data_IF_737524387404
#
_entry.id   IF_737524387404
#
_cell.length_a   1.000
_cell.length_b   1.000
_cell.length_c   1.000
_cell.angle_alpha   90.00
_cell.angle_beta   90.00
_cell.angle_gamma   90.00
#
_symmetry.space_group_name_H-M   'P 1'
#
loop_
_entity.id
_entity.type
_entity.pdbx_description
1 polymer ?
#
# COMPACT_ATOMS: atom_id res chain seq x y z
N UNK A 1 19.83 0.55 -8.07
CA UNK A 1 19.68 -0.91 -7.96
C UNK A 1 20.52 -2.07 -8.21
N UNK A 2 21.64 -1.33 -8.41
CA UNK A 2 22.76 -1.75 -9.11
C UNK A 2 23.70 -2.71 -7.36
N UNK A 3 23.02 -2.27 -5.91
CA UNK A 3 24.40 -2.48 -5.18
C UNK A 3 22.92 -3.02 -4.02
N UNK A 4 23.50 -3.36 -2.69
CA UNK A 4 22.54 -3.74 -1.66
C UNK A 4 21.31 -2.59 -1.37
N UNK A 5 21.98 -1.30 -0.81
CA UNK A 5 21.51 -0.51 -0.65
C UNK A 5 20.16 -0.29 -1.58
N UNK A 6 20.24 -0.11 -2.39
CA UNK A 6 19.49 0.06 -3.65
C UNK A 6 18.40 -0.94 -3.68
N UNK A 7 18.61 -1.86 -3.36
CA UNK A 7 17.63 -3.40 -2.92
C UNK A 7 17.03 -2.98 -1.56
N UNK A 8 17.45 -3.16 -0.71
CA UNK A 8 17.13 -2.57 0.88
C UNK A 8 16.67 -1.48 1.10
N UNK A 9 16.59 0.23 0.03
CA UNK A 9 15.65 0.93 0.44
C UNK A 9 14.08 1.05 0.04
N UNK A 10 14.47 0.70 -1.77
CA UNK A 10 12.74 0.44 -2.27
C UNK A 10 12.03 -0.78 -1.33
N UNK A 11 12.65 -2.04 -1.25
CA UNK A 11 11.95 -3.07 -0.02
C UNK A 11 11.38 -2.52 1.26
N UNK A 12 12.03 -1.45 1.68
CA UNK A 12 11.27 -0.57 2.93
C UNK A 12 10.23 0.24 2.31
N UNK A 13 10.16 0.56 1.64
CA UNK A 13 9.52 1.34 0.87
C UNK A 13 7.72 0.60 1.07
N UNK A 14 8.35 -0.29 0.03
CA UNK A 14 7.04 -1.16 -0.30
C UNK A 14 5.86 -1.87 0.58
N UNK A 15 7.20 -2.19 2.04
CA UNK A 15 6.52 -2.96 3.30
C UNK A 15 5.77 -1.81 3.86
N UNK A 16 6.17 -0.64 4.16
CA UNK A 16 5.56 0.68 4.87
C UNK A 16 4.64 0.35 4.09
N UNK A 17 4.18 0.79 2.96
CA UNK A 17 3.20 1.41 2.09
C UNK A 17 2.09 0.03 1.90
N UNK A 18 2.50 -0.63 1.87
CA UNK A 18 2.22 -2.18 1.77
C UNK A 18 1.04 -2.46 3.09
N UNK A 19 1.52 -2.07 3.96
CA UNK A 19 1.48 -2.25 5.40
C UNK A 19 0.29 -1.23 5.96
N UNK A 20 0.40 -0.06 5.77
CA UNK A 20 -0.18 1.43 5.44
C UNK A 20 -1.76 1.14 4.26
N UNK A 21 -1.37 0.79 3.68
CA UNK A 21 -2.95 0.65 2.83
C UNK A 21 -3.63 -0.47 2.99
N UNK A 22 -3.07 -1.80 3.64
CA UNK A 22 -3.49 -2.84 4.06
C UNK A 22 -4.29 -2.68 5.10
N UNK A 23 -3.58 -1.82 6.37
CA UNK A 23 -4.22 -1.37 8.01
C UNK A 23 -5.90 -0.56 7.49
N UNK A 24 -5.12 0.17 7.01
CA UNK A 24 -6.50 1.17 6.87
C UNK A 24 -7.69 0.74 5.80
N UNK A 25 -7.23 -0.51 4.83
CA UNK A 25 -8.41 -0.90 4.26
C UNK A 25 -9.39 -1.83 5.50
N UNK A 26 -8.38 -2.47 5.88
CA UNK A 26 -9.08 -3.46 6.90
C UNK A 26 -10.02 -2.21 7.71
N UNK A 27 -9.30 -1.35 8.30
CA UNK A 27 -10.29 -0.61 9.31
C UNK A 27 -11.36 0.08 8.98
N UNK A 28 -11.74 0.30 7.39
CA UNK A 28 -12.55 1.13 6.90
C UNK A 28 -13.94 -0.64 6.42
N UNK A 29 -13.08 -1.54 6.17
CA UNK A 29 -13.93 -2.19 5.92
C UNK A 29 -14.26 -2.41 7.55
N UNK A 30 -13.88 -2.86 8.19
CA UNK A 30 -14.40 -3.47 9.23
C UNK A 30 -15.22 -2.74 10.70
N UNK A 31 -15.05 -1.36 10.46
CA UNK A 31 -16.29 0.03 10.73
C UNK A 31 -17.39 -0.53 9.88
N UNK A 32 -17.29 -1.02 8.43
CA UNK A 32 -18.55 -1.06 7.64
C UNK A 32 -19.20 -2.26 8.23
N UNK A 33 -18.97 -3.53 8.71
CA UNK A 33 -19.28 -4.60 9.06
C UNK A 33 -19.87 -3.77 10.53
N UNK A 34 -19.65 -3.38 11.40
CA UNK A 34 -19.87 -3.00 12.85
C UNK A 34 -21.24 -1.93 13.01
N UNK A 35 -20.80 -1.17 11.76
CA UNK A 35 -21.50 -0.42 12.10
C UNK A 35 -22.92 -0.65 11.43
N UNK A 36 -22.72 -1.84 10.62
CA UNK A 36 -23.98 -2.27 10.32
C UNK A 36 -25.05 -3.14 10.74
N UNK A 37 -24.05 -3.98 12.10
CA UNK A 37 -24.57 -4.55 13.03
C UNK A 37 -25.94 -4.42 13.87
N UNK A 38 -25.49 -3.03 13.80
CA UNK A 38 -26.61 -2.29 14.97
C UNK A 38 -27.96 -1.68 14.35
N UNK A 39 -28.94 -2.38 14.29
CA UNK A 39 -30.47 -2.44 13.70
C UNK A 39 -31.38 -1.33 14.21
N UNK A 40 -30.42 -0.65 15.46
CA UNK A 40 -31.43 0.06 15.97
C UNK A 40 -31.07 1.91 15.78
N UNK A 41 -29.92 1.84 14.53
CA UNK A 41 -29.55 2.70 14.33
C UNK A 41 -30.44 3.40 13.03
N UNK A 42 -31.53 3.90 12.98
CA UNK A 42 -32.28 4.48 11.72
C UNK A 42 -31.19 5.04 10.92
N UNK A 43 -29.69 5.10 10.42
CA UNK A 43 -28.66 5.68 9.86
C UNK A 43 -28.81 4.72 8.87
N UNK A 44 -28.41 5.63 7.54
CA UNK A 44 -27.52 5.01 6.30
C UNK A 44 -26.64 4.25 6.56
N UNK A 45 -26.99 2.71 5.38
CA UNK A 45 -25.93 1.31 5.65
C UNK A 45 -24.24 2.17 5.49
N UNK A 46 -23.56 2.03 6.25
CA UNK A 46 -22.07 2.19 5.87
C UNK A 46 -21.64 1.39 5.17
N UNK A 47 -21.10 1.83 3.48
CA UNK A 47 -20.63 1.03 3.07
C UNK A 47 -19.05 1.22 2.67
N UNK A 48 -18.25 -0.10 2.66
CA UNK A 48 -16.61 0.46 2.02
C UNK A 48 -16.72 0.61 1.15
N UNK A 49 -15.95 1.93 1.20
CA UNK A 49 -14.97 2.51 -0.04
C UNK A 49 -13.26 2.41 -0.20
N UNK A 50 -13.57 1.64 -1.00
CA UNK A 50 -12.14 1.85 -1.60
C UNK A 50 -10.87 3.12 -1.75
N UNK A 51 -9.75 3.17 -1.37
CA UNK A 51 -9.33 3.97 -1.85
C UNK A 51 -7.61 3.95 -2.00
N UNK A 52 -6.62 4.43 -2.92
CA UNK A 52 -5.91 4.04 -3.28
C UNK A 52 -4.96 5.26 -2.12
N UNK A 53 -5.20 6.14 -1.59
CA UNK A 53 -4.33 7.08 -0.02
C UNK A 53 -5.57 7.15 0.63
N UNK A 54 -4.51 7.17 2.10
CA UNK A 54 -5.10 7.45 3.59
C UNK A 54 -4.52 8.45 3.96
N UNK A 55 -5.07 9.12 4.76
CA UNK A 55 -5.20 10.10 5.67
C UNK A 55 -4.46 9.56 7.07
N UNK A 56 -3.17 10.08 7.68
CA UNK A 56 -2.33 10.01 8.89
C UNK A 56 -3.35 10.47 10.03
N UNK A 57 -4.18 9.29 10.45
CA UNK A 57 -4.56 9.54 11.82
C UNK A 57 -4.04 9.63 12.82
N UNK A 58 -2.81 8.89 12.69
CA UNK A 58 -1.67 9.02 13.71
C UNK A 58 -0.97 10.26 14.20
N UNK A 59 -1.33 11.11 13.66
CA UNK A 59 -0.51 12.38 14.12
C UNK A 59 -1.48 13.18 14.85
N UNK A 60 -0.80 13.36 15.85
CA UNK A 60 -1.95 15.00 16.78
C UNK A 60 -2.51 15.62 15.98
N UNK A 61 -1.26 16.49 15.45
CA UNK A 61 -1.49 17.87 14.63
C UNK A 61 -2.67 17.92 13.79
N UNK A 62 -3.83 18.18 14.07
CA UNK A 62 -4.98 18.41 12.86
C UNK A 62 -4.97 18.63 11.76
N UNK A 63 -3.46 19.89 12.04
CA UNK A 63 -3.44 20.85 10.07
C UNK A 63 -2.73 19.29 9.17
N UNK A 64 -1.24 18.88 10.15
CA UNK A 64 -1.03 17.80 9.12
C UNK A 64 -1.51 16.45 8.89
N UNK A 65 -2.69 16.16 9.93
CA UNK A 65 -3.33 15.25 9.46
C UNK A 65 -4.63 15.61 8.57
N UNK A 66 -4.22 16.76 7.67
CA UNK A 66 -5.18 17.33 6.31
C UNK A 66 -4.37 17.15 5.47
N UNK A 67 -2.92 16.97 5.28
CA UNK A 67 -1.92 17.02 4.29
C UNK A 67 -2.32 15.83 3.47
N UNK A 68 -2.18 15.40 1.95
CA UNK A 68 -1.96 14.24 1.29
C UNK A 68 -0.09 13.29 1.61
N UNK A 69 -0.08 13.40 3.19
CA UNK A 69 1.95 12.90 3.67
C UNK A 69 1.78 11.75 2.39
N UNK A 70 0.87 10.63 2.46
CA UNK A 70 1.76 9.15 1.70
C UNK A 70 1.90 9.99 0.40
N UNK A 71 1.47 11.10 -0.18
CA UNK A 71 1.77 11.11 -1.75
C UNK A 71 3.36 12.45 -1.72
N UNK A 72 2.94 13.20 -0.45
CA UNK A 72 4.21 13.98 -0.18
C UNK A 72 5.55 12.99 0.06
N UNK A 73 5.52 11.86 0.81
CA UNK A 73 6.54 11.22 1.07
C UNK A 73 6.89 10.17 -0.35
N UNK A 74 6.15 9.76 -0.77
CA UNK A 74 6.60 9.27 -2.66
C UNK A 74 6.84 10.39 -3.23
N UNK A 75 6.31 11.45 -3.11
CA UNK A 75 7.02 12.72 -4.48
C UNK A 75 8.63 12.75 -3.72
N UNK A 76 8.66 13.14 -2.31
CA UNK A 76 10.01 13.21 -1.73
C UNK A 76 11.24 12.17 -1.85
N UNK A 77 10.83 10.98 -1.52
CA UNK A 77 11.74 9.64 -2.17
C UNK A 77 11.71 9.42 -3.66
N UNK A 78 10.89 9.45 -4.18
CA UNK A 78 11.63 9.49 -5.66
C UNK A 78 12.14 10.02 -6.16
N UNK A 79 12.13 12.10 -5.66
CA UNK A 79 12.97 13.23 -6.48
C UNK A 79 14.37 12.62 -5.70
N UNK A 80 14.55 12.05 -4.52
CA UNK A 80 16.27 11.99 -4.09
C UNK A 80 16.23 10.47 -4.81
N UNK A 81 15.73 9.94 -4.86
CA UNK A 81 16.29 8.61 -6.09
C UNK A 81 16.38 8.77 -7.18
N UNK A 82 16.25 9.93 -7.94
CA UNK A 82 16.17 10.53 -9.31
C UNK A 82 17.72 11.91 -8.88
N UNK A 83 17.87 12.40 -7.53
CA UNK A 83 18.80 12.87 -7.78
C UNK A 83 20.18 11.90 -7.41
N UNK A 84 20.09 10.93 -6.45
CA UNK A 84 21.29 10.31 -6.65
C UNK A 84 21.46 9.37 -7.38
N UNK A 85 20.43 8.90 -8.65
CA UNK A 85 20.91 7.95 -9.69
C UNK A 85 21.45 9.20 -11.28
N UNK A 86 21.01 10.19 -10.78
CA UNK A 86 21.47 11.64 -12.01
C UNK A 86 23.07 12.06 -11.59
N UNK A 87 23.18 12.12 -10.20
CA UNK A 87 24.30 12.47 -9.70
C UNK A 87 25.64 11.32 -10.00
N UNK A 88 25.12 9.84 -9.40
CA UNK A 88 25.58 8.96 -10.04
C UNK A 88 26.31 8.12 -11.43
N UNK A 89 25.17 8.76 -11.63
CA UNK A 89 25.18 8.57 -13.89
C UNK A 89 25.95 9.48 -14.69
N UNK A 90 25.93 10.86 -13.72
CA UNK A 90 27.51 11.46 -14.67
C UNK A 90 28.56 11.58 -14.03
N UNK A 91 28.43 11.23 -12.63
CA UNK A 91 30.16 11.33 -12.14
C UNK A 91 30.52 9.95 -12.62
N UNK A 92 29.97 8.91 -12.48
CA UNK A 92 30.72 7.77 -13.01
C UNK A 92 31.40 7.08 -14.32
N UNK A 93 30.36 8.36 -15.55
CA UNK A 93 31.70 8.10 -17.22
C UNK A 93 31.22 9.29 -17.36
N UNK A 94 31.37 10.99 -18.11
CA UNK A 94 31.09 11.58 -18.61
C UNK A 94 31.00 11.84 -19.74
N UNK A 95 29.61 10.81 -20.41
CA UNK A 95 29.63 11.03 -21.68
C UNK A 95 27.99 11.82 -21.96
N UNK A 96 27.90 11.82 -23.30
CA UNK A 96 26.61 12.79 -23.98
C UNK A 96 25.47 12.21 -22.99
N UNK A 97 25.53 10.96 -22.65
CA UNK A 97 24.10 10.54 -22.24
C UNK A 97 24.44 10.09 -20.63
N UNK A 98 23.32 10.05 -20.15
CA UNK A 98 23.33 8.87 -18.52
C UNK A 98 23.50 7.31 -18.99
N UNK A 99 24.38 6.84 -17.80
CA UNK A 99 24.48 5.42 -18.14
C UNK A 99 23.28 5.13 -18.09
N UNK A 100 23.36 3.63 -18.71
CA UNK A 100 22.03 3.39 -19.20
C UNK A 100 21.48 2.61 -17.66
N UNK A 101 22.19 1.76 -16.77
CA UNK A 101 21.78 0.99 -15.55
C UNK A 101 20.72 2.53 -14.75
N UNK A 102 21.80 3.50 -14.69
CA UNK A 102 20.75 4.91 -13.63
C UNK A 102 20.05 5.58 -14.26
N UNK A 103 19.66 5.28 -15.91
CA UNK A 103 18.59 5.63 -16.61
C UNK A 103 17.58 4.53 -16.08
N UNK A 104 17.78 3.40 -16.25
CA UNK A 104 16.52 2.67 -16.23
C UNK A 104 16.26 2.58 -14.42
N UNK A 105 17.18 2.23 -13.49
CA UNK A 105 16.78 2.87 -12.37
C UNK A 105 16.14 4.20 -12.36
N UNK A 106 15.99 5.12 -12.54
CA UNK A 106 15.14 6.49 -12.85
C UNK A 106 13.66 6.26 -13.39
N UNK A 107 13.51 5.13 -14.40
CA UNK A 107 12.44 4.94 -15.26
C UNK A 107 11.67 4.02 -14.22
N UNK A 108 12.16 3.37 -13.21
CA UNK A 108 11.49 2.20 -12.78
C UNK A 108 10.69 2.93 -11.13
N UNK A 109 11.07 4.07 -11.12
CA UNK A 109 10.27 4.69 -10.13
C UNK A 109 9.43 6.17 -10.68
N UNK A 110 9.52 6.31 -11.45
CA UNK A 110 8.84 7.21 -12.54
C UNK A 110 7.60 7.45 -12.52
N UNK A 111 6.77 6.38 -12.73
CA UNK A 111 5.32 6.28 -12.70
C UNK A 111 4.95 6.47 -11.57
N UNK A 112 5.43 5.82 -9.91
CA UNK A 112 5.11 6.13 -8.62
C UNK A 112 5.01 7.94 -8.68
N UNK A 113 6.25 8.73 -8.95
CA UNK A 113 6.51 10.02 -8.97
C UNK A 113 4.80 10.54 -9.27
N UNK A 114 4.84 10.38 -11.26
CA UNK A 114 3.89 10.63 -11.78
C UNK A 114 2.33 10.88 -10.70
N UNK A 115 1.92 9.66 -10.43
CA UNK A 115 1.09 8.56 -9.44
C UNK A 115 0.55 9.87 -7.81
N UNK A 116 2.03 10.32 -7.62
CA UNK A 116 1.71 10.69 -6.32
C UNK A 116 1.40 12.31 -6.53
N UNK A 117 1.64 13.30 -7.69
CA UNK A 117 1.38 14.33 -8.35
C UNK A 117 -0.17 14.69 -8.55
N UNK A 118 -0.54 13.31 -9.25
CA UNK A 118 -2.23 13.23 -9.37
C UNK A 118 -2.71 12.84 -8.15
N UNK A 119 -2.05 11.93 -7.26
CA UNK A 119 -3.14 12.20 -6.16
C UNK A 119 -3.52 13.04 -5.27
N UNK A 120 -2.00 14.19 -5.23
CA UNK A 120 -1.94 15.80 -4.75
C UNK A 120 -3.08 16.28 -5.41
N UNK A 121 -3.14 16.29 -6.78
CA UNK A 121 -3.94 17.14 -7.30
C UNK A 121 -5.56 16.94 -7.07
N UNK A 122 -5.91 15.43 -6.98
CA UNK A 122 -6.85 14.34 -6.49
C UNK A 122 -7.58 15.38 -5.25
N UNK A 123 -6.58 15.44 -4.12
CA UNK A 123 -6.53 15.76 -2.64
C UNK A 123 -6.79 17.42 -2.55
N UNK A 124 -6.71 17.83 -3.85
CA UNK A 124 -6.73 19.54 -3.71
C UNK A 124 -8.42 19.42 -4.19
N UNK A 125 -8.83 18.72 -4.51
CA UNK A 125 -10.41 18.84 -5.79
C UNK A 125 -10.12 19.19 -6.93
N UNK A 126 -9.41 18.93 -7.71
CA UNK A 126 -9.06 19.39 -8.76
C UNK A 126 -9.96 19.10 -9.81
N UNK A 127 -10.37 18.66 -10.98
CA UNK A 127 -11.44 18.63 -11.44
C UNK A 127 -11.14 17.13 -12.59
N UNK A 128 -10.25 16.69 -11.62
CA UNK A 128 -9.92 15.40 -12.77
C UNK A 128 -10.88 14.50 -13.01
N UNK A 129 -10.91 13.42 -14.11
CA UNK A 129 -11.28 12.24 -14.69
C UNK A 129 -11.81 11.23 -13.10
N UNK A 130 -12.97 10.52 -13.06
CA UNK A 130 -12.97 10.06 -12.52
C UNK A 130 -12.25 8.14 -11.95
N UNK A 131 -11.69 7.76 -11.18
CA UNK A 131 -10.68 6.76 -10.89
C UNK A 131 -9.18 7.33 -11.73
N UNK A 132 -8.82 8.40 -11.75
CA UNK A 132 -7.13 8.65 -12.25
C UNK A 132 -6.60 8.36 -10.72
N UNK A 133 -6.80 7.94 -10.36
CA UNK A 133 -5.47 7.52 -9.24
C UNK A 133 -5.23 6.04 -9.36
N UNK A 134 -6.42 5.19 -9.64
CA UNK A 134 -6.43 3.62 -10.05
C UNK A 134 -5.64 3.41 -11.03
N UNK A 135 -5.84 4.23 -12.47
CA UNK A 135 -5.42 4.43 -14.08
C UNK A 135 -3.54 4.86 -13.23
N UNK A 136 -3.50 5.71 -12.49
CA UNK A 136 -2.01 5.93 -12.24
C UNK A 136 -1.62 4.89 -11.52
N UNK A 137 -1.77 4.34 -10.84
CA UNK A 137 -1.60 3.21 -10.05
C UNK A 137 -0.88 2.26 -11.05
N UNK A 138 -1.93 1.53 -12.28
CA UNK A 138 -1.74 0.82 -12.95
C UNK A 138 -0.66 1.53 -13.93
N UNK A 139 -0.48 2.77 -14.11
CA UNK A 139 0.84 3.13 -14.96
C UNK A 139 2.01 2.75 -14.44
N UNK A 140 2.25 2.90 -12.64
CA UNK A 140 3.32 3.08 -11.88
C UNK A 140 3.56 1.79 -12.09
N UNK A 141 2.80 0.52 -11.32
CA UNK A 141 3.43 -0.94 -11.60
C UNK A 141 3.65 -1.46 -13.39
N UNK A 142 3.30 -0.74 -14.23
CA UNK A 142 3.42 -1.39 -15.58
C UNK A 142 4.59 -0.77 -16.03
N UNK A 143 5.09 0.29 -15.43
CA UNK A 143 6.21 1.33 -15.47
C UNK A 143 7.31 0.36 -14.67
N UNK A 144 7.31 0.29 -13.86
CA UNK A 144 8.09 -0.32 -12.82
C UNK A 144 8.35 -2.31 -13.79
N UNK A 145 7.30 -2.51 -13.75
CA UNK A 145 7.41 -4.23 -14.56
C UNK A 145 8.45 -4.12 -15.80
N UNK A 146 7.77 -3.36 -16.69
CA UNK A 146 8.28 -2.97 -17.87
C UNK A 146 9.71 -2.98 -18.02
N UNK A 147 10.17 -2.07 -16.90
CA UNK A 147 11.37 -1.71 -16.77
C UNK A 147 12.25 -2.80 -16.28
N UNK A 148 11.81 -3.37 -15.06
CA UNK A 148 12.33 -5.05 -14.82
C UNK A 148 12.54 -5.74 -15.67
N UNK A 149 11.66 -6.25 -16.89
CA UNK A 149 11.74 -7.22 -17.57
C UNK A 149 12.74 -6.83 -18.67
N UNK A 150 13.17 -5.63 -18.76
CA UNK A 150 14.42 -5.22 -19.92
C UNK A 150 15.60 -4.82 -19.40
N UNK A 151 15.62 -4.62 -18.29
CA UNK A 151 17.34 -4.41 -17.68
C UNK A 151 18.12 -5.52 -17.69
N UNK A 152 17.38 -6.87 -17.80
CA UNK A 152 18.40 -7.79 -17.27
C UNK A 152 19.46 -8.59 -17.60
N UNK A 153 19.57 -7.71 -19.23
CA UNK A 153 20.78 -8.33 -20.11
C UNK A 153 21.96 -8.77 -19.51
N UNK A 154 22.65 -9.68 -19.43
CA UNK A 154 23.49 -9.98 -19.41
C UNK A 154 24.46 -10.22 -18.30
N UNK A 155 23.46 -10.35 -17.23
CA UNK A 155 23.33 -10.95 -15.66
C UNK A 155 23.65 -12.17 -15.33
N UNK A 156 24.37 -12.85 -14.25
CA UNK A 156 24.12 -14.08 -13.56
C UNK A 156 23.13 -14.69 -14.00
N UNK A 157 22.74 -16.15 -13.11
CA UNK A 157 21.40 -16.81 -13.68
C UNK A 157 20.85 -16.35 -11.88
N UNK A 158 21.48 -16.41 -11.16
CA UNK A 158 20.60 -16.23 -9.82
C UNK A 158 19.67 -14.56 -9.94
N UNK A 159 20.82 -13.94 -10.47
CA UNK A 159 20.45 -12.61 -10.23
C UNK A 159 19.18 -11.87 -11.29
N UNK A 160 19.12 -12.78 -12.66
CA UNK A 160 17.87 -13.03 -13.90
C UNK A 160 17.15 -13.51 -12.58
N UNK A 161 16.90 -14.61 -12.23
CA UNK A 161 15.92 -15.14 -11.79
C UNK A 161 15.13 -14.70 -10.49
N UNK A 162 15.87 -13.66 -9.71
CA UNK A 162 15.90 -13.24 -8.26
C UNK A 162 14.72 -11.90 -8.78
N UNK A 163 15.01 -11.49 -9.98
CA UNK A 163 14.80 -10.58 -10.68
C UNK A 163 13.09 -10.76 -11.27
N UNK A 164 13.55 -11.71 -12.00
CA UNK A 164 11.96 -12.71 -13.00
C UNK A 164 10.70 -13.06 -11.57
N UNK A 165 11.36 -13.81 -10.49
CA UNK A 165 10.51 -13.52 -8.98
C UNK A 165 9.82 -12.38 -8.96
N UNK A 166 10.40 -11.08 -9.04
CA UNK A 166 9.69 -9.93 -8.61
C UNK A 166 8.96 -9.34 -9.49
N UNK A 167 9.70 -10.11 -10.99
CA UNK A 167 8.18 -9.23 -11.87
C UNK A 167 6.98 -9.74 -11.79
N UNK A 168 7.03 -11.04 -11.22
CA UNK A 168 5.63 -11.86 -10.79
C UNK A 168 4.93 -11.38 -9.95
N UNK A 169 5.34 -10.66 -8.67
CA UNK A 169 4.81 -10.12 -7.90
C UNK A 169 4.51 -8.82 -8.54
N UNK A 170 5.21 -7.66 -9.30
CA UNK A 170 4.79 -6.38 -9.87
C UNK A 170 3.94 -6.61 -10.69
N UNK A 171 3.57 -7.77 -11.49
CA UNK A 171 2.30 -8.10 -12.53
C UNK A 171 0.97 -8.54 -11.77
N UNK A 172 1.28 -9.21 -10.24
CA UNK A 172 0.06 -9.32 -10.38
C UNK A 172 -0.58 -8.25 -8.73
N UNK A 173 0.66 -7.13 -8.77
CA UNK A 173 0.40 -5.87 -8.42
C UNK A 173 -0.79 -5.06 -9.16
N UNK A 174 -0.08 -4.85 -10.82
CA UNK A 174 -0.84 -4.66 -11.79
C UNK A 174 -2.10 -4.80 -11.88
N UNK A 175 -2.31 -6.06 -12.37
CA UNK A 175 -3.47 -6.16 -12.25
C UNK A 175 -4.51 -6.62 -11.28
N UNK A 176 -4.31 -6.80 -9.98
CA UNK A 176 -5.03 -5.57 -8.69
C UNK A 176 -5.37 -4.22 -8.90
N UNK A 177 -4.64 -3.20 -9.58
CA UNK A 177 -4.59 -2.07 -9.76
C UNK A 177 -5.32 -2.13 -10.63
N UNK A 178 -5.69 -2.84 -11.76
CA UNK A 178 -6.85 -2.88 -12.81
C UNK A 178 -7.98 -3.61 -12.91
N UNK A 179 -7.98 -4.58 -11.31
CA UNK A 179 -9.17 -4.76 -11.00
C UNK A 179 -9.83 -3.46 -9.87
N UNK A 180 -9.04 -3.27 -9.38
CA UNK A 180 -9.50 -1.37 -8.58
C UNK A 180 -10.35 -0.42 -9.68
N UNK A 181 -9.31 -0.30 -11.08
CA UNK A 181 -10.37 0.16 -12.20
C UNK A 181 -11.39 0.04 -12.15
N UNK A 182 -11.92 -1.85 -12.19
CA UNK A 182 -13.16 -1.67 -12.62
C UNK A 182 -13.91 -1.47 -11.81
N UNK A 183 -13.57 -2.24 -10.04
CA UNK A 183 -14.61 -2.04 -9.07
C UNK A 183 -13.36 -1.79 -7.73
N UNK A 184 -13.30 -0.36 -7.73
CA UNK A 184 -12.66 0.12 -6.34
C UNK A 184 -13.42 0.08 -5.16
N UNK A 185 -14.78 -0.59 -4.77
CA UNK A 185 -15.31 -1.01 -3.45
C UNK A 185 -14.95 -2.29 -3.28
N UNK A 186 -14.15 -3.08 -4.42
CA UNK A 186 -13.90 -4.41 -4.12
C UNK A 186 -12.68 -4.47 -2.81
N UNK A 187 -13.31 -5.11 -1.89
CA UNK A 187 -11.92 -5.59 -0.50
C UNK A 187 -11.41 -6.18 -1.01
N UNK A 188 -11.16 -6.98 -2.03
CA UNK A 188 -10.06 -7.80 -2.39
C UNK A 188 -8.96 -7.59 -3.27
N UNK A 189 -9.50 -6.49 -4.18
CA UNK A 189 -8.59 -5.77 -5.15
C UNK A 189 -7.38 -5.14 -4.47
N UNK A 190 -7.77 -4.58 -3.22
CA UNK A 190 -6.98 -3.70 -2.51
C UNK A 190 -6.33 -4.76 -1.72
N UNK A 191 -6.42 -5.50 -1.05
CA UNK A 191 -5.83 -6.91 -0.75
C UNK A 191 -4.88 -7.21 -1.16
N UNK A 192 -5.01 -7.96 -2.27
CA UNK A 192 -4.31 -8.67 -3.40
C UNK A 192 -3.01 -7.85 -3.57
N UNK A 193 -3.79 -6.29 -4.16
CA UNK A 193 -2.41 -5.33 -4.56
C UNK A 193 -1.51 -5.34 -3.18
N UNK A 194 -2.09 -4.71 -1.56
CA UNK A 194 -0.95 -5.11 -0.43
C UNK A 194 -0.35 -5.87 -0.46
N UNK A 195 -0.65 -7.30 -0.72
CA UNK A 195 0.14 -8.36 -0.74
C UNK A 195 0.86 -8.46 -1.49
N UNK A 196 1.05 -8.09 -2.83
CA UNK A 196 1.80 -8.51 -3.87
C UNK A 196 3.05 -7.55 -3.57
N UNK A 197 2.34 -5.96 -2.96
CA UNK A 197 3.17 -4.68 -2.46
C UNK A 197 4.11 -5.24 -1.80
N UNK A 198 3.41 -5.82 -0.55
CA UNK A 198 4.80 -6.28 0.38
C UNK A 198 5.40 -7.63 -0.27
N UNK A 199 5.39 -8.54 -0.93
CA UNK A 199 5.60 -9.32 -1.60
C UNK A 199 7.20 -9.03 -1.98
N UNK A 200 6.60 -7.73 -2.71
CA UNK A 200 7.60 -7.31 -3.34
C UNK A 200 9.13 -6.71 -2.77
N UNK A 201 8.48 -5.84 -1.21
CA UNK A 201 9.34 -5.24 0.12
C UNK A 201 9.89 -6.10 0.15
N UNK A 202 9.54 -7.39 0.72
CA UNK A 202 10.26 -8.37 1.23
C UNK A 202 11.33 -9.22 0.50
N UNK A 203 10.77 -9.07 -0.60
CA UNK A 203 11.45 -10.21 -1.82
C UNK A 203 12.88 -9.35 -1.54
N UNK A 204 12.35 -7.74 -2.06
CA UNK A 204 13.75 -7.09 -2.37
C UNK A 204 14.64 -6.93 -1.63
N UNK A 205 14.40 -6.94 -0.16
CA UNK A 205 15.04 -6.97 1.09
C UNK A 205 16.17 -8.54 0.78
N UNK A 206 15.31 -9.78 1.02
CA UNK A 206 16.04 -10.71 0.00
C UNK A 206 17.07 -11.04 -0.75
N UNK A 207 16.37 -10.37 -1.99
CA UNK A 207 17.26 -10.32 -2.99
C UNK A 207 18.73 -9.66 -2.51
N UNK A 208 18.58 -8.47 -2.31
CA UNK A 208 19.82 -7.81 -1.46
C UNK A 208 20.80 -8.07 -0.86
N UNK A 209 20.46 -9.82 0.48
CA UNK A 209 21.60 -10.37 0.41
C UNK A 209 21.61 -11.67 0.11
N UNK A 210 20.97 -11.88 -1.38
CA UNK A 210 21.57 -13.14 -2.43
C UNK A 210 22.37 -12.63 -3.51
N UNK A 211 22.11 -11.05 -3.53
CA UNK A 211 22.68 -10.70 -4.87
C UNK A 211 24.00 -9.87 -3.93
N UNK A 212 24.21 -9.17 -2.80
CA UNK A 212 24.89 -8.19 -2.08
C UNK A 212 25.66 -8.61 -0.84
N UNK A 213 25.84 -10.42 -0.51
CA UNK A 213 26.04 -11.08 0.45
C UNK A 213 27.24 -10.27 1.21
N UNK A 214 26.68 -9.76 2.74
CA UNK A 214 27.03 -8.48 3.74
C UNK A 214 27.74 -9.67 4.38
N UNK A 215 28.60 -11.15 4.41
CA UNK A 215 29.21 -12.02 4.75
C UNK A 215 30.56 -12.77 4.11
N UNK A 216 31.45 -12.92 4.74
CA UNK A 216 32.39 -14.14 4.58
C UNK A 216 31.94 -15.27 4.07
N UNK A 217 30.98 -15.86 5.05
CA UNK A 217 30.84 -17.20 5.13
C UNK A 217 30.51 -18.00 3.70
N UNK A 218 31.25 -18.34 3.39
CA UNK A 218 30.58 -19.43 1.84
C UNK A 218 29.75 -20.11 1.72
N UNK A 219 29.24 -20.72 2.98
CA UNK A 219 27.47 -21.53 3.20
C UNK A 219 26.19 -20.61 2.92
N UNK A 220 26.78 -18.43 2.82
CA UNK A 220 25.85 -18.22 2.90
C UNK A 220 25.82 -17.26 1.34
N UNK A 221 26.80 -17.41 0.61
CA UNK A 221 27.18 -16.99 -0.95
C UNK A 221 26.67 -17.56 -2.06
N UNK A 222 25.99 -17.21 -2.67
CA UNK A 222 25.14 -17.67 -3.42
C UNK A 222 25.74 -17.93 -4.79
N UNK A 223 25.56 -18.82 -6.01
CA UNK A 223 26.23 -19.49 -6.60
C UNK A 223 25.65 -19.67 -8.19
N UNK A 224 25.79 -19.36 -9.23
CA UNK A 224 25.07 -19.50 -10.48
C UNK A 224 25.15 -20.97 -10.69
N UNK A 225 24.39 -21.86 -9.53
CA UNK A 225 24.06 -23.35 -10.13
C UNK A 225 22.50 -22.90 -10.02
N UNK A 226 21.79 -24.36 -10.71
CA UNK A 226 20.44 -25.00 -10.62
C UNK A 226 20.04 -25.11 -9.41
N UNK A 227 20.60 -25.57 -8.65
CA UNK A 227 20.33 -25.57 -6.87
C UNK A 227 19.71 -24.60 -6.18
N UNK A 228 20.96 -23.60 -6.57
CA UNK A 228 20.51 -21.58 -5.72
C UNK A 228 19.46 -20.94 -6.58
N UNK A 229 18.94 -21.37 -7.88
CA UNK A 229 17.97 -21.15 -8.66
C UNK A 229 16.54 -21.48 -7.84
N UNK A 230 16.73 -23.36 -7.62
CA UNK A 230 15.98 -23.81 -6.61
C UNK A 230 15.17 -23.28 -5.77
N UNK A 231 16.32 -22.86 -4.96
CA UNK A 231 16.24 -22.85 -3.78
C UNK A 231 15.83 -20.94 -3.52
N UNK A 232 15.79 -20.27 -4.34
CA UNK A 232 15.77 -18.74 -4.57
C UNK A 232 14.13 -18.65 -4.91
N UNK A 233 13.40 -20.08 -5.61
CA UNK A 233 12.36 -19.92 -5.95
C UNK A 233 10.93 -20.58 -4.58
N UNK A 234 12.33 -21.18 -4.04
CA UNK A 234 11.57 -22.00 -2.71
C UNK A 234 11.20 -20.88 -1.66
N UNK A 235 12.36 -19.85 -1.78
CA UNK A 235 12.48 -18.83 -1.22
C UNK A 235 10.74 -17.92 -1.34
N UNK A 236 10.82 -17.97 -2.32
CA UNK A 236 9.94 -17.06 -2.73
C UNK A 236 8.44 -17.51 -2.51
N UNK A 237 8.67 -18.56 -2.71
CA UNK A 237 7.06 -19.13 -1.84
C UNK A 237 6.92 -19.53 -0.64
N UNK A 238 8.20 -19.10 0.05
CA UNK A 238 7.85 -18.89 1.31
C UNK A 238 7.54 -17.61 2.00
N UNK A 239 8.12 -16.50 1.04
CA UNK A 239 7.45 -15.58 1.06
C UNK A 239 5.84 -15.24 1.15
N UNK A 240 5.53 -15.57 0.03
CA UNK A 240 4.12 -15.29 -0.68
C UNK A 240 3.41 -16.19 1.06
N UNK A 241 3.92 -17.33 1.22
CA UNK A 241 2.86 -18.19 2.71
C UNK A 241 3.07 -16.94 3.93
N UNK A 242 4.32 -16.55 3.95
CA UNK A 242 4.32 -15.83 5.24
C UNK A 242 3.73 -14.20 5.11
N UNK A 243 4.19 -13.40 4.18
CA UNK A 243 3.11 -12.81 3.98
C UNK A 243 1.64 -12.71 4.08
N UNK A 244 1.00 -13.59 3.40
CA UNK A 244 -0.54 -13.98 3.84
C UNK A 244 -0.74 -14.27 5.36
N UNK A 245 0.11 -14.99 5.99
CA UNK A 245 0.02 -15.13 7.72
C UNK A 245 -0.02 -13.57 8.16
N UNK A 246 0.87 -12.36 7.83
CA UNK A 246 0.94 -11.43 8.25
C UNK A 246 -0.08 -10.30 8.17
N UNK A 247 -0.34 -10.19 7.04
CA UNK A 247 -1.62 -9.66 6.73
C UNK A 247 -3.14 -10.15 7.26
N UNK A 248 -3.44 -11.69 7.53
CA UNK A 248 -4.47 -12.23 8.78
C UNK A 248 -3.80 -11.85 9.62
N UNK A 249 -2.94 -11.32 10.23
CA UNK A 249 -2.62 -11.22 11.97
C UNK A 249 -3.11 -9.61 11.86
N UNK A 250 -2.40 -9.13 11.14
CA UNK A 250 -2.77 -7.27 10.89
C UNK A 250 -4.35 -7.16 10.99
N UNK A 251 -5.02 -7.87 10.11
CA UNK A 251 -6.39 -8.05 10.25
C UNK A 251 -7.22 -8.19 11.17
N UNK A 252 -6.44 -9.31 12.37
CA UNK A 252 -7.65 -9.70 13.40
C UNK A 252 -6.79 -8.63 14.17
N UNK A 253 -6.02 -8.19 14.07
CA UNK A 253 -5.45 -7.01 15.43
C UNK A 253 -5.94 -6.07 15.33
N UNK A 254 -6.59 -5.41 13.67
CA UNK A 254 -7.34 -3.88 13.35
C UNK A 254 -9.09 -4.49 13.73
N UNK A 255 -9.17 -5.44 13.70
CA UNK A 255 -10.71 -5.71 14.15
C UNK A 255 -10.67 -5.96 15.63
N UNK A 256 -9.76 -6.66 16.34
CA UNK A 256 -9.68 -6.48 17.96
C UNK A 256 -10.03 -5.16 18.11
N UNK A 257 -8.85 -4.05 17.88
CA UNK A 257 -9.07 -2.74 18.36
C UNK A 257 -10.15 -1.83 17.91
N UNK A 258 -10.43 -2.23 16.76
CA UNK A 258 -11.76 -1.45 16.69
C UNK A 258 -13.23 -1.93 16.91
N UNK A 259 -13.19 -3.47 17.28
CA UNK A 259 -14.33 -4.25 18.07
C UNK A 259 -14.26 -3.56 19.58
N UNK A 260 -13.55 -3.69 20.15
CA UNK A 260 -13.26 -2.74 21.30
C UNK A 260 -13.49 -1.50 21.61
N UNK A 261 -13.67 -0.48 20.61
CA UNK A 261 -13.54 0.72 20.52
C UNK A 261 -14.96 1.00 20.65
N UNK A 262 -15.49 0.19 19.74
CA UNK A 262 -17.37 0.40 19.29
C UNK A 262 -17.62 -0.12 20.63
N UNK A 263 -17.12 -0.83 20.99
CA UNK A 263 -18.13 -1.51 22.58
C UNK A 263 -17.75 -0.50 23.37
N UNK A 264 -16.35 0.36 23.87
CA UNK A 264 -16.87 0.96 24.87
C UNK A 264 -17.50 2.30 24.23
N UNK A 265 -17.76 3.00 23.56
CA UNK A 265 -18.22 4.06 23.11
C UNK A 265 -19.83 3.66 22.95
N UNK A 266 -20.02 2.45 22.49
CA UNK A 266 -21.70 2.28 22.87
C UNK A 266 -21.85 2.08 24.62
N UNK A 267 -21.42 1.43 25.10
CA UNK A 267 -21.27 1.53 26.42
C UNK A 267 -21.55 3.05 27.39
N UNK A 268 -20.48 3.76 26.80
CA UNK A 268 -20.57 5.45 27.50
C UNK A 268 -21.69 5.81 26.48
N UNK A 269 -22.31 5.65 25.55
CA UNK A 269 -23.72 6.20 25.27
C UNK A 269 -24.62 5.50 25.98
N UNK A 270 -25.01 4.34 26.80
CA UNK A 270 -25.57 3.55 27.22
C UNK A 270 -25.76 4.09 28.67
N UNK A 271 -24.27 4.73 29.30
CA UNK A 271 -24.21 4.86 31.00
C UNK A 271 -24.43 6.28 31.12
N UNK A 272 -24.12 7.63 30.08
CA UNK A 272 -25.10 8.75 29.55
C UNK A 272 -26.47 9.27 29.02
N UNK A 273 -27.23 8.05 28.90
CA UNK A 273 -28.73 7.84 29.06
C UNK A 273 -28.96 8.62 30.58
N UNK A 274 -29.63 9.74 30.37
CA UNK A 274 -29.61 10.59 31.72
C UNK A 274 -31.19 9.79 32.38
N UNK A 275 -30.26 9.38 33.70
CA UNK A 275 -31.62 9.01 35.32
C UNK A 275 -32.58 10.14 34.23
N UNK A 276 -33.46 10.47 34.35
CA UNK A 276 -34.91 11.10 34.43
C UNK A 276 -36.03 10.37 33.62
N UNK A 277 -36.67 9.39 34.60
CA UNK A 277 -37.99 9.52 34.61
C UNK A 277 -38.44 11.10 34.17
N UNK A 278 -38.83 11.51 33.35
CA UNK A 278 -39.86 11.97 32.85
C UNK A 278 -41.00 11.72 32.07
N UNK A 279 -42.04 10.75 32.49
CA UNK A 279 -43.53 10.69 31.70
C UNK A 279 -44.32 11.89 31.45
N UNK A 280 -44.03 12.27 30.13
CA UNK A 280 -45.31 13.42 29.68
C UNK A 280 -46.16 12.37 29.67
N UNK A 281 -46.83 12.43 31.15
CA UNK A 281 -48.41 12.27 30.86
C UNK A 281 -49.20 13.17 30.10
N UNK A 282 -49.27 12.92 28.65
CA UNK A 282 -50.35 13.97 28.10
C UNK A 282 -51.88 12.99 28.07
N UNK A 283 -52.51 13.18 29.12
CA UNK A 283 -53.75 13.18 29.29
C UNK A 283 -54.53 14.43 29.24
N UNK A 284 -55.95 14.30 28.23
CA UNK A 284 -56.51 15.78 28.43
C UNK A 284 -56.87 16.28 27.09
N UNK A 285 -58.26 15.26 26.88
CA UNK A 285 -59.34 15.83 25.42
C UNK A 285 -59.75 16.96 25.85
N UNK A 286 -60.06 17.61 25.02
CA UNK A 286 -61.25 17.98 24.66
C UNK A 286 -61.61 19.21 23.05
N UNK A 287 -62.47 18.98 22.23
CA UNK A 287 -62.75 20.64 21.93
C UNK A 287 -61.82 21.41 21.05
N UNK A 288 -62.28 22.26 20.29
CA UNK A 288 -63.47 22.04 18.85
C UNK A 288 -62.94 22.95 17.79
N UNK A 289 -63.60 22.88 16.77
CA UNK A 289 -64.02 23.98 16.41
C UNK A 289 -62.85 24.81 15.62
N UNK A 290 -62.96 24.66 14.05
CA UNK A 290 -63.21 25.65 12.97
C UNK A 290 -62.52 26.52 11.86
N UNK A 291 -62.69 25.96 10.49
CA UNK A 291 -62.07 26.98 9.48
C UNK A 291 -60.60 26.27 8.50
#
# INVERSE_FOLDING_TARGET
MGSWIGHIAPGVFFILFAFWWHINNCARYIRSLVYNRDENTRQEKYEFQGSTTYPCHCIPIKFIRRLPIESIVKILVTSIHFSIELHDGYRSQPKPHIITLYANHMAMLFGFFLSSWVEILVHYKVPLPKRINQVMGVLAFTMEGFMFLFHLHGRGIVEVHAHQLLIVSIVCSTISAIGECFDPNNFWFIVLRSFFALTQGTWFIQAAYVLFPQTTNPSFIWDDTHDSVSLLTMSYVYHLAGNVLVLIVVYLLVYLFISRTSKLNHNQMQDDEPLNGYKLIVNGNDEENGL
#
